data_IF_116420113886
#
_entry.id   IF_116420113886
#
_cell.length_a   1.000
_cell.length_b   1.000
_cell.length_c   1.000
_cell.angle_alpha   90.00
_cell.angle_beta   90.00
_cell.angle_gamma   90.00
#
_symmetry.space_group_name_H-M   'P 1'
#
loop_
_entity.id
_entity.type
_entity.pdbx_description
1 polymer ?
#
# COMPACT_ATOMS: atom_id res chain seq x y z
N UNK A 1 7.95 -10.36 7.78
CA UNK A 1 7.16 -10.30 8.88
C UNK A 1 6.37 -11.15 8.30
N UNK A 2 5.90 -12.22 9.34
CA UNK A 2 4.83 -12.95 8.92
C UNK A 2 3.43 -13.06 10.22
N UNK A 3 2.40 -13.12 10.01
CA UNK A 3 1.15 -12.87 11.04
C UNK A 3 -0.06 -13.78 10.40
N UNK A 4 -0.60 -14.17 11.44
CA UNK A 4 -2.18 -14.76 11.65
C UNK A 4 -3.08 -13.70 11.31
N UNK A 5 -4.33 -14.08 10.70
CA UNK A 5 -5.24 -13.57 10.78
C UNK A 5 -6.29 -14.37 10.24
N UNK A 6 -7.72 -14.13 10.17
CA UNK A 6 -8.88 -14.77 10.15
C UNK A 6 -9.53 -13.93 9.07
N UNK A 7 -9.91 -14.74 8.27
CA UNK A 7 -10.88 -14.17 7.18
C UNK A 7 -12.41 -13.73 7.07
N UNK A 8 -12.61 -12.53 7.41
CA UNK A 8 -13.74 -11.98 8.23
C UNK A 8 -14.97 -12.04 6.82
N UNK A 9 -14.61 -11.40 5.36
CA UNK A 9 -15.13 -11.49 4.50
C UNK A 9 -14.46 -11.56 3.13
N UNK A 10 -15.20 -11.92 2.14
CA UNK A 10 -14.64 -12.09 0.73
C UNK A 10 -15.86 -10.78 -0.30
N UNK A 11 -15.16 -10.18 -1.00
CA UNK A 11 -16.14 -9.37 -1.95
C UNK A 11 -15.49 -9.84 -3.46
N UNK A 12 -16.15 -10.00 -4.00
CA UNK A 12 -16.50 -10.02 -6.02
C UNK A 12 -17.62 -9.03 -6.72
N UNK A 13 -16.62 -8.01 -7.21
CA UNK A 13 -17.63 -7.41 -8.25
C UNK A 13 -18.66 -5.89 -7.46
N UNK A 14 -18.25 -5.97 -6.23
CA UNK A 14 -18.84 -5.75 -5.03
C UNK A 14 -19.79 -6.24 -4.36
N UNK A 15 -20.05 -7.43 -4.27
CA UNK A 15 -20.95 -8.16 -3.61
C UNK A 15 -20.37 -9.12 -2.47
N UNK A 16 -20.98 -9.47 -1.69
CA UNK A 16 -20.31 -10.50 -0.57
C UNK A 16 -20.31 -12.09 -0.80
N UNK A 17 -19.24 -12.67 -1.05
CA UNK A 17 -19.14 -13.92 -1.41
C UNK A 17 -18.92 -15.02 -0.22
N UNK A 18 -19.53 -16.30 -0.12
CA UNK A 18 -18.69 -17.39 0.92
C UNK A 18 -17.77 -17.87 0.36
N UNK A 19 -17.71 -18.01 -0.80
CA UNK A 19 -16.74 -18.85 -1.69
C UNK A 19 -15.93 -18.03 -2.65
N UNK A 20 -14.63 -18.44 -2.70
CA UNK A 20 -13.94 -18.04 -4.12
C UNK A 20 -12.75 -18.75 -4.20
N UNK A 21 -13.51 -19.11 -5.92
CA UNK A 21 -12.77 -20.36 -7.00
C UNK A 21 -11.72 -19.23 -7.52
N UNK A 22 -10.27 -19.94 -7.66
CA UNK A 22 -8.85 -19.65 -8.32
C UNK A 22 -10.00 -18.60 -9.46
N UNK A 23 -8.44 -17.80 -10.57
CA UNK A 23 -8.67 -17.43 -11.11
C UNK A 23 -9.51 -15.96 -11.54
N UNK A 24 -10.06 -15.64 -10.41
CA UNK A 24 -10.73 -13.99 -10.70
C UNK A 24 -10.29 -13.26 -9.13
N UNK A 25 -10.37 -11.83 -9.34
CA UNK A 25 -10.08 -10.72 -8.59
C UNK A 25 -10.63 -11.26 -7.46
N UNK A 26 -10.41 -10.58 -6.13
CA UNK A 26 -11.10 -10.77 -4.67
C UNK A 26 -10.89 -9.27 -3.99
N UNK A 27 -11.85 -8.79 -3.41
CA UNK A 27 -11.31 -8.23 -1.93
C UNK A 27 -11.47 -9.48 -0.62
N UNK A 28 -10.31 -8.90 0.05
CA UNK A 28 -10.39 -9.84 1.13
C UNK A 28 -10.23 -8.96 2.80
N UNK A 29 -11.25 -8.88 3.40
CA UNK A 29 -11.26 -8.57 4.41
C UNK A 29 -11.01 -9.17 5.85
N UNK A 30 -9.81 -8.65 6.69
CA UNK A 30 -9.93 -9.36 7.91
C UNK A 30 -9.82 -9.11 9.10
N UNK A 31 -9.25 -9.84 10.24
CA UNK A 31 -9.63 -8.89 11.40
C UNK A 31 -8.20 -8.11 11.89
N UNK A 32 -7.28 -8.21 11.04
CA UNK A 32 -5.93 -7.31 11.38
C UNK A 32 -5.21 -7.29 9.97
N UNK A 33 -4.25 -6.30 10.13
CA UNK A 33 -3.50 -6.31 8.94
C UNK A 33 -2.12 -5.73 9.11
N UNK A 34 -1.42 -6.37 8.69
CA UNK A 34 0.26 -6.18 8.29
C UNK A 34 0.99 -5.59 7.73
N UNK A 35 -0.03 -5.42 6.40
CA UNK A 35 -0.12 -4.66 5.44
C UNK A 35 -0.37 -3.10 5.50
N UNK A 36 0.83 -2.04 5.15
CA UNK A 36 0.58 -0.56 4.57
C UNK A 36 -0.97 -0.76 3.88
N UNK A 37 -2.18 0.57 4.16
CA UNK A 37 -3.06 0.53 3.47
C UNK A 37 -2.83 1.74 2.42
N UNK A 38 -2.95 2.03 1.36
CA UNK A 38 -2.63 3.36 0.48
C UNK A 38 -3.09 4.45 1.74
N UNK A 39 -2.21 5.19 2.00
CA UNK A 39 -2.44 6.69 2.27
C UNK A 39 -1.51 7.58 2.12
N UNK A 40 -1.45 9.23 2.26
CA UNK A 40 -0.82 10.51 2.14
C UNK A 40 -0.33 10.64 1.12
N UNK A 41 -0.05 9.63 0.10
CA UNK A 41 0.18 9.45 -1.22
C UNK A 41 1.17 8.31 -1.57
N UNK A 42 1.89 7.41 -0.38
CA UNK A 42 2.03 6.21 -0.04
C UNK A 42 1.48 4.83 -0.41
N UNK A 43 1.99 4.52 -1.93
CA UNK A 43 1.11 3.06 -2.38
C UNK A 43 1.17 2.11 -1.41
N UNK A 44 0.23 1.40 -1.30
CA UNK A 44 -0.09 0.15 -0.41
C UNK A 44 0.97 -0.90 -0.38
N UNK A 45 1.00 -1.66 0.54
CA UNK A 45 2.07 -2.60 0.67
C UNK A 45 1.29 -4.12 -0.09
N UNK A 46 2.19 -4.74 -1.04
CA UNK A 46 2.16 -6.14 -1.63
C UNK A 46 2.35 -7.32 -0.70
N UNK A 47 1.97 -8.26 -1.76
CA UNK A 47 2.53 -9.20 -0.67
C UNK A 47 1.17 -10.39 -0.94
N UNK A 48 1.38 -11.66 0.10
CA UNK A 48 1.05 -12.89 0.21
C UNK A 48 -0.18 -13.27 1.22
N UNK A 49 -1.04 -13.73 0.92
CA UNK A 49 -1.89 -14.57 1.80
C UNK A 49 -1.88 -16.13 1.88
N UNK A 50 -1.78 -16.74 2.65
CA UNK A 50 -1.41 -18.52 2.24
C UNK A 50 -2.15 -19.02 3.61
N UNK A 51 -2.42 -20.45 3.34
CA UNK A 51 -2.85 -21.27 4.29
C UNK A 51 -2.00 -22.65 3.54
N UNK A 52 -1.11 -23.42 4.02
CA UNK A 52 -0.19 -24.11 3.66
C UNK A 52 -1.01 -25.81 3.47
N UNK A 53 -1.59 -25.37 4.44
CA UNK A 53 -2.44 -27.05 5.18
C UNK A 53 -3.55 -26.93 4.23
N UNK A 54 -4.04 -26.20 3.82
CA UNK A 54 -5.14 -25.75 3.19
C UNK A 54 -5.04 -25.91 1.17
N UNK A 55 -3.68 -25.84 0.93
CA UNK A 55 -3.27 -25.17 -0.31
C UNK A 55 -3.72 -24.14 -0.87
N UNK A 56 -4.17 -22.77 0.06
CA UNK A 56 -4.13 -21.52 -0.71
C UNK A 56 -2.78 -20.68 -0.49
N UNK A 57 -3.51 -19.51 -1.44
CA UNK A 57 -2.57 -19.16 -1.74
C UNK A 57 -2.93 -17.30 -2.74
N UNK A 58 -3.13 -16.26 -2.13
CA UNK A 58 -4.14 -15.80 -2.47
C UNK A 58 -2.63 -14.39 -2.61
N UNK A 59 -2.34 -13.76 -3.85
CA UNK A 59 -1.23 -12.57 -3.72
C UNK A 59 -2.60 -11.48 -3.68
N UNK A 60 -1.83 -10.60 -2.73
CA UNK A 60 -2.09 -8.86 -2.56
C UNK A 60 -1.76 -8.19 -2.98
N UNK A 61 -2.22 -7.47 -4.21
CA UNK A 61 -2.08 -6.48 -4.85
C UNK A 61 -2.09 -4.88 -4.37
N UNK A 62 -3.08 -4.97 -3.83
CA UNK A 62 -3.47 -3.44 -3.17
C UNK A 62 -3.90 -3.66 -1.84
N UNK A 63 -4.20 -2.66 -1.21
CA UNK A 63 -4.55 -2.66 0.15
C UNK A 63 -5.36 -1.22 0.76
N UNK A 64 -6.25 -1.20 0.79
CA UNK A 64 -7.24 -0.15 1.15
C UNK A 64 -7.79 -0.01 2.59
N UNK A 65 -7.84 1.45 3.16
CA UNK A 65 -8.90 1.74 4.37
C UNK A 65 -10.22 1.91 4.29
N UNK A 66 -11.02 1.28 4.74
CA UNK A 66 -12.62 2.35 4.54
C UNK A 66 -12.62 2.35 5.67
N UNK A 67 -13.15 3.35 5.94
CA UNK A 67 -13.99 3.77 7.41
C UNK A 67 -12.96 4.27 8.64
N UNK A 68 -11.95 4.41 8.14
CA UNK A 68 -10.77 4.58 9.45
C UNK A 68 -10.23 2.97 10.03
N UNK A 69 -10.45 2.03 9.87
CA UNK A 69 -10.52 0.52 10.83
C UNK A 69 -10.69 -0.61 9.82
N UNK A 70 -11.39 -0.48 8.81
CA UNK A 70 -11.24 -1.95 8.03
C UNK A 70 -10.19 -1.75 6.05
N UNK A 71 -9.50 -2.99 6.22
CA UNK A 71 -8.26 -3.39 5.62
C UNK A 71 -8.96 -4.42 4.75
N UNK A 72 -9.12 -3.55 3.20
CA UNK A 72 -9.26 -4.23 2.38
C UNK A 72 -8.00 -5.08 1.41
N UNK A 73 -7.92 -6.14 1.25
CA UNK A 73 -6.69 -6.54 0.32
C UNK A 73 -7.19 -6.89 -0.63
N UNK A 74 -6.96 -5.92 -2.12
CA UNK A 74 -7.18 -6.84 -3.31
C UNK A 74 -6.47 -7.54 -3.97
N UNK A 75 -6.67 -8.26 -4.67
CA UNK A 75 -5.93 -9.73 -5.27
C UNK A 75 -6.35 -10.81 -6.08
N UNK A 76 -5.53 -11.84 -6.08
CA UNK A 76 -6.06 -12.72 -7.06
C UNK A 76 -5.60 -14.20 -6.08
N UNK A 77 -6.63 -15.06 -6.17
CA UNK A 77 -6.52 -16.43 -6.10
C UNK A 77 -5.45 -17.25 -6.72
N UNK A 78 -4.33 -17.81 -6.23
CA UNK A 78 -3.47 -18.52 -7.20
C UNK A 78 -4.41 -19.75 -7.88
N UNK A 79 -4.48 -19.99 -9.25
CA UNK A 79 -4.81 -20.59 -10.53
C UNK A 79 -5.12 -22.71 -10.07
N UNK A 80 -3.99 -22.50 -9.21
CA UNK A 80 -3.68 -24.06 -9.20
C UNK A 80 -3.99 -24.86 -7.41
N UNK A 81 -4.96 -23.46 -7.04
CA UNK A 81 -4.77 -23.99 -5.49
C UNK A 81 -6.24 -23.87 -4.88
N UNK A 82 -6.95 -24.34 -3.75
CA UNK A 82 -8.12 -24.51 -3.48
C UNK A 82 -8.63 -23.30 -3.49
N UNK A 83 -9.99 -23.05 -3.31
CA UNK A 83 -10.58 -22.53 -3.19
C UNK A 83 -10.93 -21.75 -1.72
N UNK A 84 -10.70 -20.44 -1.80
CA UNK A 84 -11.12 -19.52 -0.37
C UNK A 84 -12.45 -19.82 0.12
N UNK A 85 -12.42 -19.70 1.49
CA UNK A 85 -14.26 -19.51 2.24
C UNK A 85 -13.94 -19.18 3.62
N UNK A 86 -14.71 -18.14 3.78
CA UNK A 86 -15.06 -17.42 4.97
C UNK A 86 -14.79 -18.21 6.27
N UNK A 87 -13.93 -17.61 7.43
CA UNK A 87 -13.83 -18.14 8.69
C UNK A 87 -12.27 -19.07 8.76
N UNK A 88 -11.63 -19.05 7.59
CA UNK A 88 -10.46 -19.85 7.11
C UNK A 88 -9.27 -18.64 7.84
N UNK A 89 -8.04 -19.28 8.72
CA UNK A 89 -7.61 -18.60 9.13
C UNK A 89 -5.97 -18.67 8.34
N UNK A 90 -5.39 -17.45 7.82
CA UNK A 90 -4.15 -17.05 6.69
C UNK A 90 -2.96 -16.67 7.30
N UNK A 91 -2.06 -16.49 6.86
CA UNK A 91 -0.71 -16.02 7.34
C UNK A 91 -0.68 -15.39 6.21
N UNK A 92 0.10 -14.35 6.62
CA UNK A 92 0.23 -12.97 5.88
C UNK A 92 1.66 -12.45 5.45
N UNK A 93 2.07 -12.67 4.46
CA UNK A 93 3.27 -12.75 4.39
C UNK A 93 4.11 -11.39 3.18
N UNK A 94 4.38 -10.24 3.85
CA UNK A 94 4.95 -9.01 3.25
C UNK A 94 5.98 -8.98 2.19
N UNK A 95 5.81 -8.74 0.86
CA UNK A 95 6.86 -8.89 -0.36
C UNK A 95 7.67 -7.39 -0.09
N UNK A 96 9.27 -7.73 -0.26
CA UNK A 96 10.12 -6.79 -0.35
C UNK A 96 10.16 -5.10 -0.31
N UNK A 97 9.14 -4.58 -0.96
CA UNK A 97 9.15 -3.21 -1.85
C UNK A 97 8.75 -2.68 -0.35
N UNK A 98 8.51 -2.75 0.66
CA UNK A 98 8.41 -1.72 1.87
C UNK A 98 9.49 -0.92 1.87
N UNK A 99 10.78 -1.50 1.76
CA UNK A 99 12.30 -1.00 2.36
C UNK A 99 12.50 0.42 1.54
N UNK A 100 12.49 0.13 -0.09
CA UNK A 100 12.45 1.13 -1.00
C UNK A 100 11.60 2.51 -0.47
N UNK A 101 10.14 1.77 -0.58
CA UNK A 101 8.75 2.92 -0.18
C UNK A 101 9.41 3.63 1.24
N UNK A 102 9.79 2.87 1.98
CA UNK A 102 10.14 3.88 3.41
C UNK A 102 11.15 4.88 3.12
N UNK A 103 11.96 4.40 2.86
CA UNK A 103 13.19 5.01 2.29
C UNK A 103 12.98 6.52 1.57
N UNK A 104 12.06 6.44 -0.06
CA UNK A 104 11.34 6.99 -0.09
C UNK A 104 10.20 8.90 0.08
N UNK A 105 9.89 7.56 1.58
CA UNK A 105 8.87 8.53 3.24
C UNK A 105 9.56 9.39 3.39
N UNK A 106 10.48 8.62 4.10
CA UNK A 106 12.07 9.78 4.58
C UNK A 106 12.17 10.67 3.70
N UNK A 107 12.75 10.47 2.22
CA UNK A 107 12.81 11.62 1.23
C UNK A 107 12.31 12.53 1.26
N UNK A 108 10.71 12.05 1.49
CA UNK A 108 9.67 13.02 0.97
C UNK A 108 9.59 14.42 2.21
N UNK A 109 9.74 13.81 3.37
CA UNK A 109 10.14 14.68 4.87
C UNK A 109 11.43 15.56 4.42
N UNK A 110 12.53 15.34 4.34
CA UNK A 110 13.63 15.55 3.95
C UNK A 110 13.35 16.61 2.73
N UNK A 111 12.92 16.54 1.34
CA UNK A 111 12.82 17.27 0.45
C UNK A 111 11.66 18.24 1.23
N UNK A 112 11.02 18.47 1.56
CA UNK A 112 9.76 19.05 1.99
C UNK A 112 10.39 20.22 3.23
N UNK A 113 11.22 19.79 4.17
CA UNK A 113 12.02 20.65 4.73
C UNK A 113 12.94 21.42 4.45
N UNK A 114 14.11 21.03 3.03
CA UNK A 114 14.67 21.41 2.16
C UNK A 114 13.94 22.49 1.43
N UNK A 115 12.76 22.11 1.35
CA UNK A 115 12.06 23.57 0.40
C UNK A 115 11.64 24.53 1.07
N UNK A 116 11.33 24.01 2.35
CA UNK A 116 11.18 25.29 3.25
C UNK A 116 11.89 26.26 3.59
N UNK A 117 13.22 25.70 3.95
CA UNK A 117 14.42 26.41 3.95
C UNK A 117 15.35 27.17 2.97
N UNK A 118 15.10 27.00 1.51
CA UNK A 118 15.61 27.30 0.64
C UNK A 118 14.76 28.56 0.24
N UNK A 119 12.92 27.95 -0.25
CA UNK A 119 12.05 28.56 -0.79
C UNK A 119 11.18 29.34 -0.11
N UNK A 120 11.09 29.41 1.29
CA UNK A 120 10.53 29.43 2.65
C UNK A 120 9.27 28.90 2.85
N UNK A 121 8.70 29.26 4.19
CA UNK A 121 7.89 28.04 5.22
C UNK A 121 6.36 28.22 4.44
N UNK A 122 6.03 29.35 3.63
CA UNK A 122 4.87 29.37 2.62
C UNK A 122 4.70 27.58 1.57
N UNK A 123 5.80 27.02 1.50
CA UNK A 123 5.61 25.76 1.25
C UNK A 123 4.69 24.85 1.21
N UNK A 124 3.68 24.11 1.13
CA UNK A 124 2.38 23.52 1.21
C UNK A 124 2.17 22.34 0.35
N UNK A 125 2.69 21.08 0.68
CA UNK A 125 1.78 20.09 0.32
C UNK A 125 0.80 20.01 -0.54
N UNK A 126 0.54 20.06 -1.87
CA UNK A 126 -0.41 19.59 -2.49
C UNK A 126 -0.35 17.69 -3.31
N UNK A 127 0.41 17.52 -3.18
CA UNK A 127 0.75 16.06 -3.43
C UNK A 127 1.28 15.44 -3.69
N UNK A 128 1.52 13.86 -3.16
CA UNK A 128 2.90 13.00 -3.17
C UNK A 128 2.12 11.65 -3.86
N UNK A 129 3.31 10.77 -4.36
CA UNK A 129 3.63 9.93 -4.44
C UNK A 129 4.67 9.01 -4.13
N UNK A 130 4.48 8.15 -3.55
CA UNK A 130 5.66 7.60 -2.72
C UNK A 130 5.58 6.00 -2.91
N UNK A 131 6.60 5.56 -4.37
CA UNK A 131 6.32 4.07 -4.37
C UNK A 131 7.81 3.95 -4.13
N UNK A 132 7.98 2.53 -4.88
CA UNK A 132 9.32 1.76 -4.58
C UNK A 132 10.92 2.03 -5.42
N UNK A 133 10.20 2.83 -6.73
CA UNK A 133 11.26 3.34 -7.76
C UNK A 133 11.12 4.95 -7.69
N UNK A 134 10.15 5.39 -7.40
CA UNK A 134 10.25 6.82 -7.48
C UNK A 134 9.47 7.82 -6.55
N UNK A 135 9.69 8.61 -5.79
CA UNK A 135 8.98 10.15 -5.28
C UNK A 135 8.39 10.78 -6.36
N UNK A 136 7.58 11.65 -6.05
CA UNK A 136 6.82 12.69 -6.44
C UNK A 136 6.24 13.63 -5.37
N UNK A 137 6.41 14.77 -5.51
CA UNK A 137 6.42 15.76 -4.21
C UNK A 137 5.62 17.32 -5.05
N UNK A 138 4.34 17.44 -4.88
CA UNK A 138 3.97 18.43 -5.79
C UNK A 138 3.37 19.42 -4.11
N UNK A 139 4.09 20.87 -4.89
CA UNK A 139 3.77 22.02 -3.78
C UNK A 139 3.27 23.00 -4.54
N UNK A 140 2.83 24.11 -3.33
CA UNK A 140 2.73 25.51 -4.26
C UNK A 140 3.89 26.09 -4.09
N UNK A 141 3.73 26.84 -5.19
CA UNK A 141 5.02 28.04 -4.99
C UNK A 141 4.65 28.93 -6.40
N UNK A 142 5.14 29.81 -6.04
CA UNK A 142 4.62 31.17 -7.33
C UNK A 142 5.50 31.63 -8.42
N UNK A 143 6.23 31.18 -8.11
CA UNK A 143 7.47 31.80 -9.03
C UNK A 143 8.27 30.32 -9.54
N UNK A 144 9.05 30.68 -10.87
CA UNK A 144 9.94 29.26 -11.41
C UNK A 144 10.90 28.88 -10.22
N UNK A 145 11.61 28.16 -9.52
CA UNK A 145 12.88 27.87 -9.12
C UNK A 145 13.37 28.08 -9.85
N UNK A 146 14.34 28.59 -9.65
CA UNK A 146 16.04 28.89 -10.18
C UNK A 146 17.03 27.55 -10.06
N UNK A 147 17.64 27.29 -11.04
CA UNK A 147 18.95 26.59 -11.35
C UNK A 147 19.71 26.64 -9.92
N UNK A 148 20.10 27.32 -9.43
CA UNK A 148 20.65 27.57 -7.94
C UNK A 148 20.29 27.00 -7.15
N UNK A 149 18.60 27.86 -6.94
CA UNK A 149 17.66 26.90 -5.71
C UNK A 149 17.61 25.26 -5.33
N UNK A 150 17.41 25.26 -6.94
CA UNK A 150 17.35 23.62 -7.38
C UNK A 150 18.69 22.97 -6.54
N UNK A 151 19.50 23.18 -6.76
CA UNK A 151 21.44 22.72 -6.01
C UNK A 151 21.01 22.99 -4.92
N UNK A 152 20.92 24.22 -4.35
CA UNK A 152 20.89 24.46 -3.20
C UNK A 152 19.74 23.72 -2.47
N UNK A 153 18.79 22.47 -2.84
CA UNK A 153 17.64 21.78 -2.79
C UNK A 153 18.22 20.99 -2.15
N UNK A 154 18.94 20.37 -3.23
CA UNK A 154 19.75 18.95 -3.33
C UNK A 154 21.17 18.57 -2.50
N UNK A 155 21.58 19.49 -1.28
CA UNK A 155 22.89 19.75 -0.90
C UNK A 155 22.59 19.69 0.31
#
# INVERSE_FOLDING_TARGET
METECELLSIVCDGKEVKKKEPNEEATLITDQSVFYAESGGQVADTGEMTNIKNGIKFYVKDVQKIGGSLFCHRGLLARDLKALSIGQKLIKILIKKVEKISKNHSATHILHEALRQVLGEHISQKGSLVDGNRLRFDFSHQKVITKEEILDIEN
#
